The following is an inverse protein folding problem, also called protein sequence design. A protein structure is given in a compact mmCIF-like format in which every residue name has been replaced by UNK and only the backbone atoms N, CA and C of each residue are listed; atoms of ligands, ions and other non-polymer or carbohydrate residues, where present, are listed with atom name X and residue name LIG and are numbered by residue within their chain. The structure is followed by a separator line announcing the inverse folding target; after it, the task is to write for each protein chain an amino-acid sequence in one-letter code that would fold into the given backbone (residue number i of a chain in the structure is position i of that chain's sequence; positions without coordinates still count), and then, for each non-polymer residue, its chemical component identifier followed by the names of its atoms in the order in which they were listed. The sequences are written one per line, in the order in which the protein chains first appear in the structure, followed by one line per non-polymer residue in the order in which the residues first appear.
data_IF_905514980507
#
_entry.id   IF_905514980507
#
_cell.length_a   1.000
_cell.length_b   1.000
_cell.length_c   1.000
_cell.angle_alpha   90.00
_cell.angle_beta   90.00
_cell.angle_gamma   90.00
#
_symmetry.space_group_name_H-M   'P 1'
#
loop_
_entity.id
_entity.type
_entity.pdbx_description
1 polymer ?
#
# COMPACT_ATOMS: atom_id res chain seq x y z
N UNK A 1 -17.68 21.53 -13.77
CA UNK A 1 -16.90 20.49 -12.92
C UNK A 1 -16.08 19.34 -13.98
N UNK A 2 -14.46 19.11 -13.49
CA UNK A 2 -13.92 18.13 -14.31
C UNK A 2 -14.10 16.95 -13.41
N UNK A 3 -14.91 15.59 -14.72
CA UNK A 3 -15.13 14.27 -13.77
C UNK A 3 -13.87 13.67 -13.57
N UNK A 4 -13.63 13.72 -12.53
CA UNK A 4 -12.69 13.00 -11.63
C UNK A 4 -12.67 11.63 -12.09
N UNK A 5 -11.24 11.16 -13.08
CA UNK A 5 -11.46 9.68 -13.15
C UNK A 5 -11.27 8.78 -12.04
N UNK A 6 -12.29 7.60 -12.37
CA UNK A 6 -12.82 6.67 -11.15
C UNK A 6 -10.88 6.21 -10.57
N UNK A 7 -10.40 6.09 -9.42
CA UNK A 7 -9.55 5.29 -9.10
C UNK A 7 -9.66 3.63 -8.93
N UNK A 8 -8.26 3.25 -10.01
CA UNK A 8 -8.21 2.14 -10.13
C UNK A 8 -8.55 1.13 -8.25
N UNK A 9 -9.40 -0.03 -8.97
CA UNK A 9 -9.59 -0.56 -7.07
C UNK A 9 -9.47 -2.34 -7.11
N UNK A 10 -8.63 -2.88 -6.56
CA UNK A 10 -8.89 -4.35 -6.53
C UNK A 10 -9.61 -4.51 -4.95
N UNK A 11 -10.42 -5.08 -5.57
CA UNK A 11 -11.48 -5.47 -3.77
C UNK A 11 -10.71 -6.31 -3.34
N UNK A 12 -10.26 -7.44 -3.90
CA UNK A 12 -9.59 -9.64 -3.42
C UNK A 12 -8.29 -8.91 -3.60
N UNK A 13 -7.62 -8.22 -3.57
CA UNK A 13 -6.13 -7.43 -3.04
C UNK A 13 -6.32 -6.84 -1.68
N UNK A 14 -7.19 -5.93 -1.49
CA UNK A 14 -7.23 -4.79 -0.55
C UNK A 14 -7.47 -6.07 0.45
N UNK A 15 -8.73 -7.21 -0.08
CA UNK A 15 -9.31 -7.57 1.35
C UNK A 15 -7.72 -8.29 2.22
N UNK A 16 -6.84 -8.95 1.32
CA UNK A 16 -5.35 -9.56 2.23
C UNK A 16 -4.75 -8.30 2.19
N UNK A 17 -4.63 -6.97 2.37
CA UNK A 17 -3.94 -6.18 3.08
C UNK A 17 -4.66 -5.54 3.98
N UNK A 18 -6.07 -6.29 4.24
CA UNK A 18 -6.90 -5.50 5.40
C UNK A 18 -6.50 -6.68 6.43
N UNK A 19 -6.30 -8.17 6.00
CA UNK A 19 -6.16 -9.19 7.02
C UNK A 19 -4.71 -9.59 7.32
N UNK A 20 -3.96 -8.54 7.21
CA UNK A 20 -2.19 -8.17 7.97
C UNK A 20 -2.80 -7.75 9.01
N UNK A 21 -2.40 -8.59 9.88
CA UNK A 21 -2.58 -8.53 11.49
C UNK A 21 -0.76 -8.22 12.20
N UNK A 22 -0.23 -7.83 11.29
CA UNK A 22 0.91 -7.00 12.17
C UNK A 22 1.58 -5.96 11.47
N UNK A 23 2.52 -5.16 11.89
CA UNK A 23 3.34 -4.03 11.05
C UNK A 23 4.05 -4.77 10.44
N UNK A 24 4.19 -4.04 8.51
CA UNK A 24 4.81 -4.92 7.33
C UNK A 24 6.47 -4.20 7.71
N UNK A 25 6.33 -3.21 8.82
CA UNK A 25 7.78 -2.54 8.92
C UNK A 25 8.53 -3.15 9.47
N UNK A 26 7.73 -3.08 11.16
CA UNK A 26 8.16 -3.66 12.53
C UNK A 26 7.93 -4.41 12.95
N UNK A 27 6.93 -5.19 12.35
CA UNK A 27 6.29 -7.02 12.76
C UNK A 27 5.18 -6.44 14.36
N UNK A 28 5.03 -5.21 14.79
CA UNK A 28 4.48 -4.82 15.87
C UNK A 28 2.53 -5.08 15.45
N UNK A 29 2.14 -6.25 16.13
CA UNK A 29 0.72 -6.75 16.67
C UNK A 29 0.01 -5.36 16.87
N UNK A 30 -0.99 -5.61 17.11
CA UNK A 30 -2.00 -4.35 17.06
C UNK A 30 -2.44 -5.03 18.60
N UNK A 31 -2.34 -3.76 19.56
CA UNK A 31 -2.67 -4.18 20.90
C UNK A 31 -3.27 -2.58 21.53
N UNK A 32 -4.43 -2.36 21.01
CA UNK A 32 -5.15 -1.19 21.20
C UNK A 32 -4.96 0.06 21.70
N UNK A 33 -3.46 0.45 21.17
CA UNK A 33 -2.81 1.44 21.73
C UNK A 33 -2.23 2.43 20.03
N UNK A 34 -1.38 0.87 19.51
CA UNK A 34 -1.13 0.53 18.43
C UNK A 34 -1.95 -0.30 17.65
N UNK A 35 -2.95 0.54 16.49
CA UNK A 35 -3.73 -0.11 15.63
C UNK A 35 -3.32 -0.20 14.53
N UNK A 36 -3.36 -1.13 13.41
CA UNK A 36 -2.62 -1.29 12.51
C UNK A 36 -3.72 -0.45 11.61
N UNK A 37 -3.44 -0.28 10.17
CA UNK A 37 -3.97 0.68 9.31
C UNK A 37 -3.36 0.70 8.29
N UNK A 38 -4.11 0.58 7.04
CA UNK A 38 -3.78 0.89 5.40
C UNK A 38 -2.94 1.68 5.08
N UNK A 39 -1.88 1.59 5.04
CA UNK A 39 -0.85 3.01 4.01
C UNK A 39 -1.21 2.85 2.99
N UNK A 40 -0.87 4.00 2.00
CA UNK A 40 -1.10 4.05 0.83
C UNK A 40 0.45 4.64 0.45
N UNK A 41 1.22 3.90 -0.10
CA UNK A 41 2.55 4.79 -0.97
C UNK A 41 2.34 5.91 -1.68
N UNK A 42 1.61 5.60 -2.92
CA UNK A 42 1.19 6.91 -3.58
C UNK A 42 -0.78 7.17 -2.54
N UNK A 43 -0.38 7.96 -2.27
CA UNK A 43 -1.83 8.36 -1.56
C UNK A 43 -3.21 8.62 -2.47
N UNK A 44 -3.82 9.26 -1.33
CA UNK A 44 -5.42 9.58 -1.73
C UNK A 44 -5.52 10.36 -2.62
N UNK A 45 -5.11 11.69 -2.00
CA UNK A 45 -4.49 12.96 -2.24
C UNK A 45 -4.31 13.22 -3.74
N UNK A 46 -3.63 12.16 -4.27
CA UNK A 46 -2.89 12.60 -5.73
C UNK A 46 -3.62 11.24 -6.25
N UNK A 47 -4.94 10.73 -6.12
CA UNK A 47 -5.43 9.57 -6.49
C UNK A 47 -4.85 8.24 -6.76
N UNK A 48 -4.08 7.94 -6.11
CA UNK A 48 -3.55 6.94 -5.67
C UNK A 48 -4.30 5.75 -5.99
N UNK A 49 -4.36 4.58 -6.35
CA UNK A 49 -4.79 3.06 -6.67
C UNK A 49 -4.77 2.54 -5.32
N UNK A 50 -6.26 1.85 -5.22
CA UNK A 50 -6.56 0.86 -3.91
C UNK A 50 -5.91 -0.13 -4.80
N UNK A 51 -4.76 -0.76 -4.44
CA UNK A 51 -4.10 -2.33 -5.19
C UNK A 51 -3.74 -2.57 -4.03
N UNK A 52 -3.33 -3.60 -3.72
CA UNK A 52 -2.23 -4.19 -2.57
C UNK A 52 -0.94 -3.96 -3.08
N UNK A 53 -0.55 -3.46 -4.19
CA UNK A 53 0.90 -3.43 -4.76
C UNK A 53 1.35 -2.18 -4.56
N UNK A 54 0.47 -1.08 -4.05
CA UNK A 54 0.20 0.47 -3.36
C UNK A 54 0.27 0.18 -1.73
N UNK A 55 -0.23 -0.66 -1.21
CA UNK A 55 -0.89 -0.49 0.19
C UNK A 55 -0.18 -1.77 0.81
N UNK A 56 -0.33 -1.18 1.90
CA UNK A 56 0.81 -1.84 3.22
C UNK A 56 0.25 -1.81 4.33
N UNK A 57 0.25 -2.69 5.42
CA UNK A 57 -0.21 -2.49 7.09
C UNK A 57 0.72 -2.17 7.69
N UNK A 58 0.05 -0.94 7.97
CA UNK A 58 1.27 -0.26 9.13
C UNK A 58 0.78 -0.02 10.43
N UNK A 59 1.75 -0.08 11.25
CA UNK A 59 1.26 0.68 12.90
C UNK A 59 1.07 2.03 13.67
N UNK A 60 0.25 2.25 14.45
CA UNK A 60 -0.02 3.47 14.86
C UNK A 60 -0.64 4.17 13.70
N UNK A 61 -1.59 5.18 14.40
CA UNK A 61 -2.81 6.12 13.69
C UNK A 61 -1.81 7.12 13.04
N UNK A 62 -1.93 7.30 11.40
CA UNK A 62 -1.71 8.47 10.80
C UNK A 62 -2.07 9.70 11.73
N UNK A 63 -3.41 10.04 11.70
CA UNK A 63 -3.61 11.06 12.50
C UNK A 63 -3.24 11.74 13.63
N UNK A 64 -2.24 10.75 14.19
CA UNK A 64 -1.87 11.14 15.42
C UNK A 64 -0.09 11.28 15.32
N UNK A 65 0.20 11.21 14.15
CA UNK A 65 1.39 11.08 13.66
C UNK A 65 2.49 10.13 14.92
N UNK A 66 1.71 8.87 14.88
CA UNK A 66 2.30 7.48 15.52
C UNK A 66 2.55 6.72 14.90
N UNK A 67 3.75 5.64 15.44
CA UNK A 67 4.11 4.44 15.01
C UNK A 67 4.69 4.45 13.40
N UNK A 68 4.91 3.57 12.69
CA UNK A 68 5.06 3.53 11.17
C UNK A 68 4.29 4.05 10.42
N UNK A 69 2.96 4.70 10.24
CA UNK A 69 2.14 5.19 9.32
C UNK A 69 2.22 6.24 9.68
N UNK A 70 2.79 7.05 10.99
CA UNK A 70 2.94 8.19 11.31
C UNK A 70 4.01 8.78 10.70
N UNK A 71 5.21 8.25 11.13
CA UNK A 71 6.52 8.20 10.39
C UNK A 71 6.46 8.29 9.27
N UNK A 72 5.71 7.55 8.00
CA UNK A 72 5.38 7.46 6.73
C UNK A 72 4.42 9.07 6.36
N UNK A 73 3.90 9.59 7.02
CA UNK A 73 2.87 10.77 7.16
C UNK A 73 4.14 11.64 6.86
N UNK A 74 5.41 11.90 7.79
CA UNK A 74 6.16 12.64 8.18
C UNK A 74 7.49 13.03 7.20
N UNK A 75 7.37 11.70 6.13
CA UNK A 75 8.60 11.27 5.30
C UNK A 75 9.92 10.67 5.93
N UNK A 76 9.77 10.34 6.81
CA UNK A 76 10.72 9.26 7.60
C UNK A 76 11.02 8.18 7.16
N UNK A 77 10.30 7.67 6.05
CA UNK A 77 9.98 6.33 5.95
C UNK A 77 9.91 6.22 3.83
N UNK A 78 10.50 5.84 3.09
CA UNK A 78 10.66 6.84 1.80
C UNK A 78 9.68 5.65 1.16
N UNK A 79 8.94 6.39 -0.09
CA UNK A 79 8.33 5.48 -1.03
C UNK A 79 8.87 3.83 -1.14
N UNK A 80 10.31 3.76 -1.37
CA UNK A 80 11.00 3.55 -2.01
C UNK A 80 11.27 2.20 -0.99
N UNK A 81 11.52 2.60 0.24
CA UNK A 81 11.54 1.26 0.99
C UNK A 81 10.01 0.73 1.87
N UNK A 82 8.84 1.31 1.60
CA UNK A 82 7.70 1.22 1.29
C UNK A 82 7.31 -0.32 0.44
N UNK A 83 7.91 0.15 -0.82
CA UNK A 83 7.66 -0.61 -1.92
C UNK A 83 8.27 -1.68 -2.05
N UNK A 84 9.87 -1.71 -1.06
CA UNK A 84 10.26 -3.18 -1.36
C UNK A 84 9.68 -3.63 -0.07
N UNK A 85 8.79 -3.07 0.91
CA UNK A 85 8.01 -3.84 1.75
C UNK A 85 6.51 -4.96 1.01
N UNK A 86 6.34 -4.08 0.17
CA UNK A 86 5.28 -4.93 -0.41
C UNK A 86 6.25 -5.56 -1.57
N UNK A 87 6.85 -5.90 -1.93
CA UNK A 87 7.61 -6.27 -3.11
C UNK A 87 7.86 -7.65 -2.54
N UNK A 88 8.40 -7.52 -1.45
CA UNK A 88 9.01 -8.89 -0.16
C UNK A 88 7.78 -9.90 -0.12
N UNK A 89 6.39 -8.87 0.36
CA UNK A 89 5.14 -9.85 0.32
C UNK A 89 5.03 -10.72 -0.58
N UNK A 90 4.90 -9.69 -1.84
CA UNK A 90 4.33 -10.04 -3.25
C UNK A 90 4.94 -11.15 -3.86
N UNK A 91 6.04 -11.17 -3.10
CA UNK A 91 7.55 -12.00 -3.89
C UNK A 91 7.61 -11.86 -5.10
N UNK A 92 8.00 -10.41 -5.39
CA UNK A 92 8.55 -9.67 -6.81
C UNK A 92 9.08 -8.63 -6.58
N UNK A 93 10.23 -8.58 -7.85
CA UNK A 93 11.12 -7.38 -8.16
C UNK A 93 10.59 -6.08 -7.59
N UNK A 94 11.08 -5.35 -6.54
CA UNK A 94 10.87 -3.89 -6.70
C UNK A 94 10.09 -3.34 -7.95
N UNK A 95 10.97 -3.36 -9.13
CA UNK A 95 10.18 -2.46 -10.28
C UNK A 95 9.28 -3.26 -10.65
N UNK A 96 8.56 -4.47 -10.88
CA UNK A 96 7.40 -4.73 -10.89
C UNK A 96 6.47 -4.38 -10.20
N UNK A 97 6.74 -4.05 -8.95
CA UNK A 97 5.88 -3.45 -8.22
C UNK A 97 5.86 -2.06 -8.85
N UNK A 98 6.85 -1.35 -8.68
CA UNK A 98 6.29 -0.03 -8.93
C UNK A 98 6.08 0.05 -10.17
N UNK A 99 5.73 -0.47 -11.40
CA UNK A 99 5.53 -0.74 -12.56
C UNK A 99 4.43 -0.80 -12.79
N UNK A 100 3.71 -1.55 -12.27
CA UNK A 100 2.12 -1.94 -11.20
C UNK A 100 1.20 -0.72 -11.10
N UNK A 101 2.06 0.03 -10.14
CA UNK A 101 1.04 0.91 -9.61
C UNK A 101 1.58 2.26 -10.37
N UNK A 102 2.14 2.72 -11.15
CA UNK A 102 2.50 3.39 -11.99
C UNK A 102 1.55 3.18 -13.69
N UNK A 103 1.29 2.34 -13.81
CA UNK A 103 0.30 1.89 -14.71
C UNK A 103 -0.93 1.97 -14.34
N UNK A 104 -1.28 1.59 -13.07
CA UNK A 104 -2.92 1.59 -12.57
C UNK A 104 -3.09 3.15 -12.46
N UNK A 105 -1.99 3.78 -11.34
CA UNK A 105 -2.13 5.14 -11.50
C UNK A 105 -2.27 6.15 -12.29
N UNK A 106 -1.44 5.85 -13.45
CA UNK A 106 -1.32 6.80 -14.71
C UNK A 106 -2.22 6.93 -15.71
N UNK A 107 -2.07 5.25 -16.37
CA UNK A 107 -3.07 4.85 -17.08
C UNK A 107 -4.21 4.25 -16.94
N UNK A 108 -4.57 4.28 -15.45
CA UNK A 108 -5.71 3.53 -14.89
C UNK A 108 -5.80 1.77 -15.42
N UNK A 109 -4.29 1.44 -16.18
CA UNK A 109 -4.18 0.05 -16.59
C UNK A 109 -4.03 -0.79 -15.27
N UNK A 110 -4.87 -1.80 -14.70
CA UNK A 110 -4.39 -2.92 -13.96
C UNK A 110 -5.07 -4.10 -14.12
N UNK A 111 -3.91 -4.43 -15.35
CA UNK A 111 -4.33 -5.54 -15.20
C UNK A 111 -3.38 -7.16 -14.19
N UNK A 112 -4.11 -8.04 -13.60
CA UNK A 112 -3.44 -8.71 -12.22
C UNK A 112 -2.13 -9.43 -13.49
N UNK A 113 -1.21 -9.43 -12.74
CA UNK A 113 -0.10 -9.97 -13.26
C UNK A 113 -0.93 -11.40 -13.06
N UNK A 114 -1.22 -12.30 -13.82
CA UNK A 114 -1.79 -13.25 -13.97
C UNK A 114 -0.47 -14.42 -13.43
N UNK A 115 -0.80 -15.46 -12.10
CA UNK A 115 -0.30 -16.35 -11.93
C UNK A 115 0.65 -17.05 -12.58
N UNK A 116 1.54 -17.09 -12.23
CA UNK A 116 2.82 -18.63 -12.26
C UNK A 116 2.04 -19.37 -11.04
N UNK A 117 1.03 -19.86 -11.43
CA UNK A 117 1.05 -21.25 -10.29
C UNK A 117 2.06 -22.46 -11.31
N UNK A 118 3.15 -22.83 -10.55
CA UNK A 118 4.03 -23.76 -10.66
C UNK A 118 4.15 -24.59 -9.14
#
# INVERSE_FOLDING_TARGET
MLEKKKRVVDPKGMKKVKAIDHCEKCGRMSNGFYNLEVAHVKGKGCSGPDIKENCLKLCGPASMSMGCHGADHRGEITDDELFEIIARREGKPLEVIQEVVQKAWRFREYRRVMKNDV
#
